data_IF_815744731895
#
_entry.id   IF_815744731895
#
_cell.length_a   1.000
_cell.length_b   1.000
_cell.length_c   1.000
_cell.angle_alpha   90.00
_cell.angle_beta   90.00
_cell.angle_gamma   90.00
#
_symmetry.space_group_name_H-M   'P 1'
#
loop_
_entity.id
_entity.type
_entity.pdbx_description
1 polymer ?
#
# COMPACT_ATOMS: atom_id res chain seq x y z
N UNK A 1 31.45 -6.67 -16.67
CA UNK A 1 30.24 -6.00 -16.10
C UNK A 1 29.71 -5.76 -14.66
N UNK A 2 29.17 -4.38 -14.67
CA UNK A 2 28.96 -4.44 -13.03
C UNK A 2 27.67 -4.66 -12.68
N UNK A 3 27.34 -5.06 -11.93
CA UNK A 3 26.14 -6.15 -10.97
C UNK A 3 25.15 -5.27 -11.26
N UNK A 4 25.02 -3.76 -11.61
CA UNK A 4 24.14 -2.97 -11.84
C UNK A 4 23.43 -3.22 -13.26
N UNK A 5 24.85 -3.51 -14.37
CA UNK A 5 24.03 -3.92 -15.63
C UNK A 5 23.39 -5.10 -15.51
N UNK A 6 24.19 -5.96 -14.74
CA UNK A 6 23.21 -7.67 -15.38
C UNK A 6 22.28 -7.52 -14.42
N UNK A 7 21.39 -7.29 -13.64
CA UNK A 7 20.57 -6.82 -12.92
C UNK A 7 19.58 -6.30 -13.74
N UNK A 8 19.90 -5.36 -14.40
CA UNK A 8 19.03 -4.58 -15.34
C UNK A 8 18.63 -5.24 -16.52
N UNK A 9 19.81 -5.87 -16.87
CA UNK A 9 19.33 -7.03 -18.12
C UNK A 9 18.91 -8.43 -18.03
N UNK A 10 18.66 -8.42 -16.73
CA UNK A 10 17.92 -9.84 -16.09
C UNK A 10 16.31 -9.21 -16.11
N UNK A 11 16.34 -8.23 -15.60
CA UNK A 11 14.87 -7.47 -15.28
C UNK A 11 14.47 -6.93 -16.66
N UNK A 12 14.79 -6.73 -17.73
CA UNK A 12 14.32 -6.29 -18.92
C UNK A 12 13.91 -7.72 -19.80
N UNK A 13 14.76 -8.85 -19.43
CA UNK A 13 14.68 -10.21 -19.95
C UNK A 13 13.39 -10.61 -19.41
N UNK A 14 13.47 -10.69 -18.23
CA UNK A 14 12.12 -11.06 -17.24
C UNK A 14 11.10 -10.10 -17.68
N UNK A 15 11.02 -8.97 -18.10
CA UNK A 15 9.86 -8.16 -18.44
C UNK A 15 9.15 -8.71 -19.99
N UNK A 16 10.57 -8.66 -20.78
CA UNK A 16 10.20 -9.00 -22.30
C UNK A 16 9.65 -10.44 -22.17
N UNK A 17 10.27 -11.53 -21.65
CA UNK A 17 9.46 -12.90 -21.47
C UNK A 17 8.18 -13.36 -21.08
N UNK A 18 7.96 -11.99 -19.97
CA UNK A 18 6.44 -11.94 -18.99
C UNK A 18 5.09 -11.87 -20.49
N UNK A 19 5.93 -10.59 -20.88
CA UNK A 19 5.10 -9.75 -22.07
C UNK A 19 4.57 -10.70 -22.79
N UNK A 20 5.79 -11.72 -23.72
CA UNK A 20 5.90 -12.36 -24.91
C UNK A 20 4.96 -13.62 -24.17
N UNK A 21 5.10 -14.29 -23.21
CA UNK A 21 4.38 -15.28 -22.43
C UNK A 21 2.74 -15.07 -22.37
N UNK A 22 2.48 -13.97 -22.06
CA UNK A 22 1.01 -13.33 -22.00
C UNK A 22 0.95 -12.80 -23.40
N UNK A 23 1.47 -12.34 -24.46
CA UNK A 23 0.72 -12.24 -25.76
C UNK A 23 0.39 -13.85 -26.48
N UNK A 24 1.61 -14.90 -26.10
CA UNK A 24 1.92 -15.93 -26.64
C UNK A 24 0.15 -16.47 -25.99
N UNK A 25 -0.42 -16.60 -24.51
CA UNK A 25 -1.24 -17.34 -24.33
C UNK A 25 -2.11 -15.94 -25.03
N UNK A 26 -2.69 -15.28 -25.26
CA UNK A 26 -3.34 -14.53 -25.64
C UNK A 26 -3.97 -14.73 -27.14
N UNK A 27 -2.93 -15.24 -27.55
CA UNK A 27 -2.83 -15.59 -29.34
C UNK A 27 -3.51 -17.44 -29.16
N UNK A 28 -3.09 -18.32 -28.48
CA UNK A 28 -2.63 -19.52 -28.29
C UNK A 28 -3.80 -20.42 -27.43
N UNK A 29 -4.31 -19.91 -26.67
CA UNK A 29 -5.25 -19.85 -25.63
C UNK A 29 -6.63 -20.29 -26.36
N UNK A 30 -7.18 -21.92 -26.41
CA UNK A 30 -8.61 -21.78 -27.08
C UNK A 30 -9.70 -21.18 -25.98
N UNK A 31 -9.72 -20.67 -25.09
CA UNK A 31 -10.50 -20.28 -24.02
C UNK A 31 -10.71 -18.76 -24.30
N UNK A 32 -9.75 -18.38 -25.22
CA UNK A 32 -9.93 -16.64 -25.48
C UNK A 32 -10.46 -16.74 -26.59
N UNK A 33 -11.77 -16.43 -26.58
CA UNK A 33 -12.33 -16.33 -28.34
C UNK A 33 -12.38 -14.75 -28.64
N UNK A 34 -11.97 -13.85 -27.94
CA UNK A 34 -11.96 -12.15 -28.58
C UNK A 34 -10.44 -11.90 -28.02
N UNK A 35 -9.42 -11.80 -28.54
CA UNK A 35 -7.85 -11.24 -28.18
C UNK A 35 -8.04 -9.97 -27.80
N UNK A 36 -8.68 -9.28 -29.06
CA UNK A 36 -9.04 -7.87 -28.80
C UNK A 36 -9.35 -7.09 -27.20
N UNK A 37 -10.36 -8.10 -27.03
CA UNK A 37 -11.33 -7.72 -25.24
C UNK A 37 -10.31 -8.29 -24.68
N UNK A 38 -8.99 -9.08 -24.42
CA UNK A 38 -7.55 -9.11 -23.59
C UNK A 38 -7.09 -7.87 -23.78
N UNK A 39 -6.59 -7.55 -24.78
CA UNK A 39 -5.59 -6.32 -25.13
C UNK A 39 -6.26 -5.24 -24.35
N UNK A 40 -7.92 -4.99 -24.61
CA UNK A 40 -8.40 -3.40 -24.49
C UNK A 40 -8.67 -3.66 -22.67
N UNK A 41 -9.04 -4.61 -22.27
CA UNK A 41 -8.62 -5.23 -20.66
C UNK A 41 -7.51 -4.49 -20.17
N UNK A 42 -5.58 -5.41 -20.66
CA UNK A 42 -4.87 -5.18 -20.31
C UNK A 42 -4.50 -3.09 -20.29
N UNK A 43 -4.82 -2.91 -21.54
CA UNK A 43 -4.61 -1.30 -21.93
C UNK A 43 -5.47 -0.86 -21.18
N UNK A 44 -6.52 -0.77 -20.50
CA UNK A 44 -7.27 -0.39 -19.65
C UNK A 44 -7.27 -0.11 -18.40
N UNK A 45 -6.56 -1.43 -17.86
CA UNK A 45 -5.99 -1.65 -16.93
C UNK A 45 -4.73 -1.08 -16.24
N UNK A 46 -4.17 -0.51 -17.51
CA UNK A 46 -2.88 -0.20 -17.35
C UNK A 46 -3.28 1.61 -17.01
N UNK A 47 -3.98 1.88 -18.02
CA UNK A 47 -4.59 3.54 -17.79
C UNK A 47 -4.64 3.63 -16.88
N UNK A 48 -5.93 2.87 -16.15
CA UNK A 48 -6.66 2.87 -14.98
C UNK A 48 -5.24 3.08 -13.79
N UNK A 49 -4.46 2.27 -13.66
CA UNK A 49 -3.23 1.89 -13.08
C UNK A 49 -2.63 2.92 -12.99
N UNK A 50 -1.86 3.40 -13.65
CA UNK A 50 -1.00 4.34 -14.21
C UNK A 50 -1.65 6.10 -14.33
N UNK A 51 -2.46 5.86 -14.75
CA UNK A 51 -3.10 7.51 -15.71
C UNK A 51 -3.69 8.01 -14.09
N UNK A 52 -4.79 7.27 -13.34
CA UNK A 52 -5.40 7.13 -12.04
C UNK A 52 -5.05 6.87 -11.08
N UNK A 53 -4.72 5.99 -10.70
CA UNK A 53 -4.34 5.20 -9.34
C UNK A 53 -2.74 6.01 -8.79
N UNK A 54 -1.71 5.97 -10.06
CA UNK A 54 -0.89 6.59 -9.33
C UNK A 54 -0.99 8.07 -8.67
N UNK A 55 -1.71 9.12 -9.69
CA UNK A 55 -1.55 10.17 -9.19
C UNK A 55 -2.35 10.41 -8.50
N UNK A 56 -3.86 9.49 -8.35
CA UNK A 56 -4.73 9.76 -6.78
C UNK A 56 -3.27 9.49 -5.46
N UNK A 57 -3.11 8.33 -5.34
CA UNK A 57 -2.08 8.06 -4.05
C UNK A 57 -0.75 9.20 -3.99
N UNK A 58 -0.57 9.47 -5.11
CA UNK A 58 0.60 10.43 -4.80
C UNK A 58 0.19 11.99 -4.12
N UNK A 59 -0.85 12.18 -5.02
CA UNK A 59 -1.87 13.04 -4.33
C UNK A 59 -2.48 13.41 -2.96
N UNK A 60 -2.94 12.29 -2.48
CA UNK A 60 -3.28 11.89 -1.34
C UNK A 60 -1.82 12.01 -0.74
N UNK A 61 -0.31 11.32 -0.71
CA UNK A 61 0.50 11.94 -0.10
C UNK A 61 1.19 12.79 -0.12
N UNK A 62 0.67 13.78 -1.23
CA UNK A 62 1.46 15.57 -1.26
C UNK A 62 0.45 16.13 -0.37
N UNK A 63 -1.08 16.15 -0.27
CA UNK A 63 -1.79 16.72 0.67
C UNK A 63 -1.89 16.73 1.68
N UNK A 64 -1.30 15.93 2.15
CA UNK A 64 -1.00 14.95 3.51
C UNK A 64 0.28 15.06 3.95
N UNK A 65 1.53 16.10 3.89
CA UNK A 65 2.43 16.22 3.90
C UNK A 65 3.11 15.96 5.62
N UNK A 66 2.50 16.18 6.58
CA UNK A 66 2.57 16.03 7.79
C UNK A 66 2.22 14.87 8.52
N UNK A 67 1.92 13.70 7.64
CA UNK A 67 1.11 12.41 8.21
C UNK A 67 2.69 11.41 8.49
N UNK A 68 2.09 10.80 9.69
CA UNK A 68 3.19 9.96 9.79
C UNK A 68 3.41 8.44 8.85
N UNK A 69 4.54 8.24 8.71
CA UNK A 69 4.30 7.14 7.35
C UNK A 69 3.47 6.10 7.79
N UNK A 70 3.32 5.43 9.18
CA UNK A 70 2.51 4.63 9.76
C UNK A 70 1.03 4.99 8.45
N UNK A 71 0.80 5.94 8.63
CA UNK A 71 -0.85 6.31 8.14
C UNK A 71 -0.33 6.60 6.78
N UNK A 72 0.57 6.75 6.68
CA UNK A 72 0.96 6.68 4.69
C UNK A 72 0.92 5.23 4.07
N UNK A 73 1.28 4.16 5.19
CA UNK A 73 1.87 2.52 4.83
C UNK A 73 -0.04 2.30 4.97
N UNK A 74 -0.84 2.56 5.79
CA UNK A 74 -2.13 2.40 5.86
C UNK A 74 -3.07 2.69 4.86
N UNK A 75 -3.15 4.02 4.03
CA UNK A 75 -3.81 4.47 2.91
C UNK A 75 -3.17 3.53 1.85
N UNK A 76 -1.85 3.30 1.68
CA UNK A 76 -1.42 2.47 0.59
C UNK A 76 -2.07 1.06 0.68
N UNK A 77 -2.35 0.43 1.85
CA UNK A 77 -2.71 -0.75 1.82
C UNK A 77 -4.06 -0.39 1.92
N UNK A 78 -4.83 0.54 1.78
CA UNK A 78 -6.26 0.86 1.61
C UNK A 78 -6.55 1.20 0.14
N UNK A 79 -5.47 1.94 -0.91
CA UNK A 79 -5.41 1.77 -1.76
C UNK A 79 -5.44 0.46 -2.71
N UNK A 80 -4.34 -0.52 -2.18
CA UNK A 80 -4.17 -2.14 -2.83
C UNK A 80 -5.60 -2.56 -2.35
N UNK A 81 -6.45 -2.71 -1.73
CA UNK A 81 -7.39 -3.41 -1.43
C UNK A 81 -8.81 -2.75 -1.81
N UNK A 82 -8.69 -1.61 -2.37
CA UNK A 82 -9.43 -1.10 -2.93
C UNK A 82 -9.46 -1.53 -4.59
N UNK A 83 -8.08 -1.65 -5.52
CA UNK A 83 -7.94 -2.13 -6.56
C UNK A 83 -8.46 -3.74 -6.57
N UNK A 84 -7.80 -3.90 -5.63
CA UNK A 84 -8.69 -5.71 -6.05
C UNK A 84 -9.41 -5.91 -5.17
N UNK A 85 -10.45 -5.18 -4.67
CA UNK A 85 -11.90 -5.64 -4.00
C UNK A 85 -12.81 -4.62 -4.55
N UNK A 86 -12.69 -3.65 -5.14
CA UNK A 86 -13.57 -2.94 -5.62
C UNK A 86 -14.07 -3.21 -6.95
N UNK A 87 -13.24 -4.20 -7.74
CA UNK A 87 -13.87 -4.65 -9.34
C UNK A 87 -15.40 -5.37 -8.48
N UNK A 88 -15.12 -6.15 -7.85
CA UNK A 88 -15.81 -7.59 -7.60
C UNK A 88 -17.20 -6.58 -6.51
N UNK A 89 -16.84 -5.98 -6.06
CA UNK A 89 -18.37 -4.67 -5.49
C UNK A 89 -18.83 -4.42 -6.84
N UNK A 90 -18.25 -3.38 -7.66
CA UNK A 90 -18.87 -3.06 -8.95
C UNK A 90 -19.41 -4.26 -9.60
N UNK A 91 -19.09 -5.26 -9.37
CA UNK A 91 -19.98 -6.44 -10.12
C UNK A 91 -20.56 -7.33 -9.49
N UNK A 92 -20.76 -6.68 -7.80
CA UNK A 92 -21.88 -7.55 -7.19
C UNK A 92 -23.30 -7.58 -7.56
N UNK A 93 -23.41 -8.86 -8.60
CA UNK A 93 -25.20 -8.73 -8.89
C UNK A 93 -25.07 -9.31 -9.94
N UNK A 94 -24.01 -9.78 -11.02
CA UNK A 94 -23.63 -10.74 -12.17
C UNK A 94 -22.98 -12.16 -11.58
N UNK A 95 -24.13 -13.15 -11.80
CA UNK A 95 -23.55 -14.07 -10.79
C UNK A 95 -22.67 -15.73 -11.91
N UNK A 96 -21.97 -14.73 -13.17
CA UNK A 96 -21.52 -15.47 -13.91
C UNK A 96 -21.87 -16.86 -14.66
N UNK A 97 -22.97 -17.31 -13.41
CA UNK A 97 -23.28 -19.19 -13.80
C UNK A 97 -22.79 -19.66 -12.99
N UNK A 98 -21.89 -19.00 -11.56
CA UNK A 98 -21.27 -19.51 -10.34
C UNK A 98 -22.82 -19.34 -8.69
N UNK A 99 -23.47 -20.56 -8.98
CA UNK A 99 -23.96 -20.62 -7.82
C UNK A 99 -23.72 -20.11 -6.19
N UNK A 100 -21.76 -20.43 -6.40
CA UNK A 100 -21.32 -19.74 -4.97
C UNK A 100 -21.19 -18.60 -4.87
N UNK A 101 -21.31 -17.82 -6.01
CA UNK A 101 -21.08 -16.17 -5.53
C UNK A 101 -22.56 -15.92 -5.00
N UNK A 102 -23.55 -16.07 -5.33
CA UNK A 102 -24.84 -15.58 -4.76
C UNK A 102 -24.87 -14.70 -3.71
N UNK A 103 -24.51 -14.82 -2.79
CA UNK A 103 -24.59 -14.27 -1.26
C UNK A 103 -23.53 -14.05 -1.02
N UNK A 104 -22.49 -13.39 -1.71
CA UNK A 104 -20.89 -13.23 -1.06
C UNK A 104 -21.23 -11.13 -0.74
N UNK A 105 -21.37 -11.13 -0.06
CA UNK A 105 -21.30 -9.21 0.31
C UNK A 105 -20.40 -8.60 0.16
N UNK A 106 -19.91 -8.24 -0.99
CA UNK A 106 -18.82 -7.88 -1.40
C UNK A 106 -18.52 -6.46 -0.58
N UNK A 107 -19.29 -5.68 -0.93
CA UNK A 107 -19.11 -4.55 0.06
C UNK A 107 -19.09 -4.42 1.46
N UNK A 108 -19.92 -4.86 2.12
CA UNK A 108 -19.67 -5.64 3.77
C UNK A 108 -18.19 -6.19 3.78
N UNK A 109 -17.42 -7.41 3.12
CA UNK A 109 -16.55 -7.66 3.50
C UNK A 109 -15.62 -6.42 3.02
N UNK A 110 -15.63 -5.74 2.13
CA UNK A 110 -14.66 -4.60 1.52
C UNK A 110 -14.45 -3.38 2.66
N UNK A 111 -16.01 -2.98 3.22
CA UNK A 111 -15.79 -2.48 4.07
C UNK A 111 -15.10 -2.30 5.87
N UNK A 112 -15.22 -4.29 5.60
CA UNK A 112 -14.53 -4.42 7.27
C UNK A 112 -12.79 -4.93 6.77
N UNK A 113 -12.29 -4.96 5.74
CA UNK A 113 -11.49 -4.76 5.39
C UNK A 113 -10.53 -3.41 5.70
N UNK A 114 -11.40 -2.23 4.97
CA UNK A 114 -10.71 -0.96 4.84
C UNK A 114 -10.87 -0.68 6.53
N UNK A 115 -12.14 -0.94 7.08
CA UNK A 115 -12.41 -0.64 8.94
C UNK A 115 -10.95 -1.29 9.84
N UNK A 116 -10.59 -2.43 9.18
CA UNK A 116 -9.78 -3.10 10.29
C UNK A 116 -8.19 -2.34 9.86
N UNK A 117 -7.95 -2.14 8.31
CA UNK A 117 -6.78 -1.52 7.87
C UNK A 117 -6.42 -0.07 8.81
N UNK A 118 -7.69 0.55 8.66
CA UNK A 118 -8.15 2.50 9.28
C UNK A 118 -7.58 2.17 11.06
N UNK A 119 -7.99 0.76 11.85
CA UNK A 119 -8.00 0.82 13.25
C UNK A 119 -6.85 0.44 13.70
N UNK A 120 -6.40 -0.48 12.75
CA UNK A 120 -4.39 -1.13 12.75
C UNK A 120 -3.39 0.39 12.44
N UNK A 121 -3.89 1.14 11.53
CA UNK A 121 -3.02 2.23 11.59
C UNK A 121 -3.22 2.99 12.53
N UNK A 122 -4.39 3.53 13.30
CA UNK A 122 -4.94 3.96 14.33
C UNK A 122 -3.97 3.68 15.22
N UNK A 123 -3.96 2.45 16.02
CA UNK A 123 -3.43 1.42 17.09
C UNK A 123 -2.15 2.07 17.23
N UNK A 124 -1.13 1.27 15.54
CA UNK A 124 -0.11 1.49 15.91
C UNK A 124 0.62 3.10 16.00
N UNK A 125 -0.64 3.81 15.44
CA UNK A 125 0.08 5.17 15.39
C UNK A 125 0.26 6.02 16.90
N UNK A 126 -1.21 5.17 17.50
CA UNK A 126 -1.55 5.40 18.86
C UNK A 126 -0.71 5.41 19.94
N UNK A 127 0.25 3.88 19.76
CA UNK A 127 1.29 3.18 20.33
C UNK A 127 2.34 4.32 20.54
N UNK A 128 2.48 4.23 19.04
CA UNK A 128 3.80 5.24 18.59
C UNK A 128 4.32 6.60 19.75
N UNK A 129 3.00 6.96 19.37
CA UNK A 129 2.79 8.55 20.21
C UNK A 129 2.62 8.33 21.65
N UNK A 130 1.93 7.48 22.51
CA UNK A 130 2.15 7.07 23.81
C UNK A 130 3.79 6.89 24.41
N UNK A 131 4.62 5.73 23.33
CA UNK A 131 6.32 5.56 23.37
C UNK A 131 6.17 6.93 23.33
N UNK A 132 6.49 7.77 22.25
CA UNK A 132 7.13 8.97 22.72
C UNK A 132 7.13 9.57 23.53
N UNK A 133 5.94 10.16 24.26
CA UNK A 133 5.76 10.93 25.20
C UNK A 133 6.07 10.68 26.55
N UNK A 134 6.41 9.17 26.54
CA UNK A 134 7.23 7.99 27.52
C UNK A 134 8.48 8.46 27.67
N UNK A 135 8.96 8.72 26.48
CA UNK A 135 10.40 8.88 26.42
C UNK A 135 10.80 10.30 27.03
N UNK A 136 9.95 11.18 27.04
CA UNK A 136 9.92 12.75 26.91
C UNK A 136 9.85 13.12 28.18
N UNK A 137 9.43 12.18 29.06
CA UNK A 137 8.59 12.51 30.27
C UNK A 137 9.91 12.11 31.51
N UNK A 138 10.69 10.99 30.81
CA UNK A 138 11.76 10.33 31.33
C UNK A 138 13.11 11.19 31.33
N UNK A 139 12.82 12.10 30.65
CA UNK A 139 14.58 13.32 30.60
C UNK A 139 13.88 14.56 31.51
N UNK A 140 12.76 14.66 31.93
CA UNK A 140 12.52 16.05 32.40
C UNK A 140 12.66 15.19 34.54
N UNK A 141 12.72 14.02 34.56
CA UNK A 141 12.92 13.24 35.90
C UNK A 141 14.18 13.14 36.49
N UNK A 142 15.20 13.92 35.35
CA UNK A 142 16.68 13.83 36.19
C UNK A 142 16.66 14.81 36.96
N UNK A 143 16.31 15.10 38.81
CA UNK A 143 17.27 15.83 38.97
C UNK A 143 18.62 16.47 38.83
N UNK A 144 18.57 17.85 38.84
CA UNK A 144 19.52 18.38 38.06
C UNK A 144 20.57 18.35 39.24
N UNK A 145 22.12 18.12 39.16
CA UNK A 145 23.02 17.56 39.76
C UNK A 145 23.52 19.13 40.50
N UNK A 146 22.82 19.55 41.02
CA UNK A 146 22.99 21.00 42.22
C UNK A 146 24.55 21.09 41.93
N UNK A 147 25.26 22.22 41.47
CA UNK A 147 26.40 22.32 41.60
C UNK A 147 26.87 22.12 42.86
N UNK A 148 27.75 21.52 43.20
CA UNK A 148 28.80 21.03 44.59
C UNK A 148 29.47 22.61 43.88
N UNK A 149 28.80 23.95 44.71
CA UNK A 149 29.57 25.24 45.30
C UNK A 149 30.55 24.95 46.57
N UNK A 150 31.98 24.65 45.99
CA UNK A 150 32.79 24.22 46.86
C UNK A 150 32.66 25.37 48.01
N UNK A 151 32.85 25.45 49.69
CA UNK A 151 33.19 26.72 49.89
C UNK A 151 34.56 26.47 50.56
N UNK A 152 35.63 27.33 50.14
CA UNK A 152 37.00 27.15 50.81
C UNK A 152 37.68 28.05 49.46
N UNK A 153 38.60 28.72 50.27
CA UNK A 153 39.47 29.23 51.21
C UNK A 153 39.30 31.03 51.97
N UNK A 154 39.46 31.19 52.70
CA UNK A 154 39.90 31.85 53.57
C UNK A 154 41.41 31.89 52.73
N UNK A 155 41.84 33.16 53.06
CA UNK A 155 43.40 33.92 53.22
C UNK A 155 43.36 35.23 53.15
#
# INVERSE_FOLDING_TARGET
MSTATVVRGALVVAALASVGFGAYGMLTDPYINDPLDVGVWAVGGAVLHDGLWLPLVCLVGAALPRLPWTVRGGLVVAATLSAVGLPAVLDAGNDHGNATLLPLPYLRNWLVLLGVTAALTLLVEGVRRARRARREGRWSGRPGRASRRSPGRAS
#
